data_IF_252042194598
#
_entry.id   IF_252042194598
#
_cell.length_a   1.000
_cell.length_b   1.000
_cell.length_c   1.000
_cell.angle_alpha   90.00
_cell.angle_beta   90.00
_cell.angle_gamma   90.00
#
_symmetry.space_group_name_H-M   'P 1'
#
loop_
_entity.id
_entity.type
_entity.pdbx_description
1 polymer ?
#
# COMPACT_ATOMS: atom_id res chain seq x y z
N UNK A 1 -1.15 19.83 -10.91
CA UNK A 1 -0.73 18.72 -10.81
C UNK A 1 0.09 18.90 -9.63
N UNK A 2 -0.01 17.61 -8.23
CA UNK A 2 1.10 18.24 -7.54
C UNK A 2 2.04 17.15 -7.71
N UNK A 3 3.15 18.03 -7.94
CA UNK A 3 4.56 17.86 -8.50
C UNK A 3 5.02 16.62 -7.34
N UNK A 4 5.38 15.62 -8.23
CA UNK A 4 5.88 13.93 -7.16
C UNK A 4 6.60 14.76 -6.22
N UNK A 5 6.74 13.94 -5.15
CA UNK A 5 7.37 14.49 -4.06
C UNK A 5 8.79 13.37 -3.19
N UNK A 6 9.77 14.00 -4.60
CA UNK A 6 11.10 12.88 -4.56
C UNK A 6 12.09 13.09 -3.10
N UNK A 7 11.52 12.38 -2.26
CA UNK A 7 11.84 11.91 -0.84
C UNK A 7 11.70 10.90 -0.95
N UNK A 8 12.78 9.59 -0.44
CA UNK A 8 13.10 8.81 -0.32
C UNK A 8 12.28 8.15 1.37
N UNK A 9 11.98 7.06 1.92
CA UNK A 9 11.47 6.75 2.84
C UNK A 9 13.00 6.37 3.85
N UNK A 10 13.19 6.99 4.87
CA UNK A 10 14.52 6.93 5.62
C UNK A 10 15.09 5.14 5.68
N UNK A 11 15.89 4.55 5.75
CA UNK A 11 16.58 3.77 4.90
C UNK A 11 16.27 2.39 6.25
N UNK A 12 16.23 3.35 7.31
CA UNK A 12 16.20 2.38 8.80
C UNK A 12 14.84 1.86 9.03
N UNK A 13 14.27 3.01 8.03
CA UNK A 13 12.85 1.94 8.14
C UNK A 13 12.48 1.48 7.16
N UNK A 14 12.81 1.37 5.67
CA UNK A 14 13.04 0.80 4.61
C UNK A 14 13.34 -0.69 5.19
N UNK A 15 14.06 -0.89 5.98
CA UNK A 15 14.89 -1.98 5.73
C UNK A 15 13.80 -3.60 6.12
N UNK A 16 13.96 -4.67 5.52
CA UNK A 16 13.08 -5.16 5.59
C UNK A 16 11.50 -5.14 4.96
N UNK A 17 11.41 -4.14 4.89
CA UNK A 17 9.82 -3.29 4.07
C UNK A 17 9.64 -4.32 2.81
N UNK A 18 8.69 -4.46 2.46
CA UNK A 18 7.91 -4.99 1.37
C UNK A 18 6.32 -3.98 0.79
N UNK A 19 6.61 -3.85 -0.45
CA UNK A 19 5.48 -3.25 -1.30
C UNK A 19 5.18 -4.28 -2.64
N UNK A 20 4.27 -3.11 -3.08
CA UNK A 20 3.15 -3.31 -4.10
C UNK A 20 1.79 -2.47 -4.81
N UNK A 21 1.61 -2.68 -5.89
CA UNK A 21 0.13 -2.60 -6.03
C UNK A 21 -0.66 -4.11 -5.93
N UNK A 22 -1.82 -3.60 -5.29
CA UNK A 22 -2.35 -4.94 -4.96
C UNK A 22 -3.60 -4.61 -5.84
N UNK A 23 -4.37 -5.78 -6.34
CA UNK A 23 -5.31 -5.65 -7.12
C UNK A 23 -6.50 -6.91 -6.79
N UNK A 24 -7.83 -6.74 -6.62
CA UNK A 24 -8.98 -7.65 -6.00
C UNK A 24 -9.70 -7.75 -7.04
N UNK A 25 -9.79 -9.43 -7.47
CA UNK A 25 -10.53 -9.48 -8.73
C UNK A 25 -11.23 -11.19 -7.67
N UNK A 26 -12.56 -10.49 -7.49
CA UNK A 26 -13.96 -11.45 -6.63
C UNK A 26 -14.29 -12.29 -7.72
N UNK A 27 -13.74 -13.61 -8.13
CA UNK A 27 -14.49 -14.96 -8.78
C UNK A 27 -15.46 -15.41 -7.93
N UNK A 28 -17.07 -15.66 -8.86
CA UNK A 28 -18.00 -16.41 -8.14
C UNK A 28 -18.38 -17.04 -9.49
N UNK A 29 -18.74 -18.79 -8.78
CA UNK A 29 -19.84 -19.71 -9.53
C UNK A 29 -21.01 -19.16 -9.45
N UNK A 30 -21.80 -19.04 -10.68
CA UNK A 30 -23.26 -18.57 -10.87
C UNK A 30 -23.90 -20.22 -10.70
N UNK A 31 -24.92 -19.82 -10.30
CA UNK A 31 -26.34 -21.17 -10.08
C UNK A 31 -26.02 -21.70 -11.51
N UNK A 32 -25.69 -21.47 -12.73
CA UNK A 32 -25.83 -21.52 -13.95
C UNK A 32 -24.22 -22.65 -14.20
N UNK A 33 -23.59 -22.45 -13.99
CA UNK A 33 -21.94 -23.39 -13.68
C UNK A 33 -20.58 -22.27 -14.25
N UNK A 34 -21.73 -21.02 -14.80
CA UNK A 34 -20.38 -20.07 -15.56
C UNK A 34 -19.79 -19.22 -14.48
N UNK A 35 -18.77 -18.91 -14.97
CA UNK A 35 -17.81 -18.21 -13.41
C UNK A 35 -18.25 -16.60 -13.96
N UNK A 36 -18.19 -15.46 -13.19
CA UNK A 36 -18.12 -14.29 -12.78
C UNK A 36 -16.43 -13.57 -12.14
N UNK A 37 -16.30 -12.76 -12.83
CA UNK A 37 -15.30 -11.84 -12.31
C UNK A 37 -15.79 -10.62 -12.06
N UNK A 38 -15.58 -9.87 -10.39
CA UNK A 38 -15.99 -8.59 -10.52
C UNK A 38 -14.21 -7.95 -10.27
N UNK A 39 -14.58 -6.89 -10.60
CA UNK A 39 -12.96 -5.98 -9.69
C UNK A 39 -13.58 -5.17 -9.13
N UNK A 40 -13.58 -4.95 -7.89
CA UNK A 40 -14.34 -3.71 -6.96
C UNK A 40 -13.13 -2.62 -7.12
N UNK A 41 -12.14 -2.37 -6.90
CA UNK A 41 -11.11 -1.34 -7.35
C UNK A 41 -11.51 -0.91 -8.82
N UNK A 42 -11.45 0.02 -8.93
CA UNK A 42 -11.42 0.75 -10.33
C UNK A 42 -9.57 1.11 -10.42
N UNK A 43 -8.88 0.86 -9.43
CA UNK A 43 -7.47 1.16 -9.77
C UNK A 43 -6.74 -0.09 -8.73
N UNK A 44 -5.61 -0.04 -9.45
CA UNK A 44 -4.63 -0.39 -8.00
C UNK A 44 -4.53 0.08 -6.70
N UNK A 45 -4.28 -0.23 -5.63
CA UNK A 45 -4.51 -0.32 -4.67
C UNK A 45 -2.92 -0.14 -4.05
N UNK A 46 -1.71 1.20 -3.60
CA UNK A 46 -0.43 0.36 -3.28
C UNK A 46 -0.57 0.35 -1.63
N UNK A 47 0.35 -0.89 -1.35
CA UNK A 47 0.15 -1.46 0.16
C UNK A 47 1.82 -1.31 0.23
N UNK A 48 2.19 -0.98 1.44
CA UNK A 48 3.67 -1.43 1.93
C UNK A 48 3.60 -1.92 3.36
N UNK A 49 4.27 -2.74 3.10
CA UNK A 49 4.51 -3.21 4.58
C UNK A 49 5.57 -2.64 5.30
N UNK A 50 5.76 -2.17 6.60
CA UNK A 50 7.08 -1.70 6.86
C UNK A 50 7.82 -2.69 8.11
N UNK A 51 9.04 -3.48 7.76
CA UNK A 51 9.22 -4.30 8.01
C UNK A 51 10.28 -4.14 9.12
N UNK A 52 10.34 -3.16 9.54
CA UNK A 52 11.54 -1.97 10.30
C UNK A 52 10.74 -2.29 11.39
N UNK A 53 11.49 -2.61 12.81
CA UNK A 53 10.87 -2.72 14.04
C UNK A 53 10.82 -1.42 14.07
N UNK A 54 9.54 -0.89 14.73
CA UNK A 54 9.46 0.34 15.23
C UNK A 54 9.44 0.82 16.86
N UNK A 55 10.75 1.35 17.13
CA UNK A 55 10.93 1.28 18.51
C UNK A 55 10.85 2.50 19.81
N UNK A 56 10.61 3.54 18.82
CA UNK A 56 10.51 5.19 19.14
C UNK A 56 9.09 5.03 18.99
N UNK A 57 8.73 6.26 19.48
CA UNK A 57 7.48 7.50 18.81
C UNK A 57 8.07 8.14 17.92
N UNK A 58 9.26 8.64 17.70
CA UNK A 58 9.46 9.48 16.73
C UNK A 58 9.72 8.08 15.07
N UNK A 59 10.02 7.36 15.33
CA UNK A 59 9.78 6.49 13.70
C UNK A 59 8.76 6.04 13.63
N UNK A 60 7.65 6.70 14.73
CA UNK A 60 6.36 6.63 14.07
C UNK A 60 5.91 7.51 13.63
N UNK A 61 6.24 8.80 14.33
CA UNK A 61 6.04 9.85 13.85
C UNK A 61 6.11 10.03 12.82
N UNK A 62 7.69 9.62 12.02
CA UNK A 62 8.63 9.69 11.10
C UNK A 62 7.65 9.24 9.81
N UNK A 63 6.85 7.94 10.17
CA UNK A 63 6.74 6.64 8.83
C UNK A 63 5.08 7.96 8.91
N UNK A 64 4.55 8.34 10.23
CA UNK A 64 2.88 8.99 9.61
C UNK A 64 3.26 10.55 8.81
N UNK A 65 4.27 11.37 9.19
CA UNK A 65 4.59 12.11 8.28
C UNK A 65 4.75 11.97 7.13
N UNK A 66 5.47 10.80 6.58
CA UNK A 66 6.22 10.49 5.38
C UNK A 66 4.81 10.23 4.67
N UNK A 67 3.65 9.09 5.41
CA UNK A 67 2.88 8.88 4.33
C UNK A 67 1.62 9.95 4.06
N UNK A 68 1.60 10.38 4.96
CA UNK A 68 0.28 12.20 5.44
C UNK A 68 0.78 13.30 3.94
N UNK A 69 2.01 13.65 4.15
CA UNK A 69 2.96 14.21 2.76
C UNK A 69 2.76 14.13 1.54
N UNK A 70 2.52 12.13 1.55
CA UNK A 70 1.53 11.75 -0.28
C UNK A 70 0.80 12.02 -0.17
N UNK A 71 -0.23 11.89 0.99
CA UNK A 71 -1.71 11.40 0.89
C UNK A 71 -1.80 10.02 0.66
N UNK A 72 -1.27 9.27 1.24
CA UNK A 72 -0.97 7.71 0.96
C UNK A 72 -0.13 7.19 0.12
#
# INVERSE_FOLDING_TARGET
>A
MMAFHDVSLPARLAFGSTGGVERRTEVVTLGSGYERRSTPWADGRRRYLIGANLRSLDDMATLTAFFEARRG
#
